data_IF_587360923772
#
_entry.id   IF_587360923772
#
_cell.length_a   1.000
_cell.length_b   1.000
_cell.length_c   1.000
_cell.angle_alpha   90.00
_cell.angle_beta   90.00
_cell.angle_gamma   90.00
#
_symmetry.space_group_name_H-M   'P 1'
#
loop_
_entity.id
_entity.type
_entity.pdbx_description
1 polymer ?
#
# COMPACT_ATOMS: atom_id res chain seq x y z
N UNK A 1 -44.52 16.21 4.47
CA UNK A 1 -43.50 16.05 5.16
C UNK A 1 -42.71 14.75 4.27
N UNK A 2 -43.11 14.63 3.53
CA UNK A 2 -42.07 13.44 2.69
C UNK A 2 -41.61 13.64 1.31
N UNK A 3 -42.11 14.59 0.49
CA UNK A 3 -41.69 15.11 -0.34
C UNK A 3 -40.29 16.13 -0.62
N UNK A 4 -40.13 16.84 0.59
CA UNK A 4 -38.77 17.41 1.33
C UNK A 4 -37.49 16.71 1.13
N UNK A 5 -37.71 15.62 2.02
CA UNK A 5 -36.79 14.16 2.31
C UNK A 5 -36.16 13.80 1.00
N UNK A 6 -37.33 13.60 -0.37
CA UNK A 6 -37.03 13.10 -1.30
C UNK A 6 -36.16 13.71 -2.37
N UNK A 7 -36.49 15.09 -1.96
CA UNK A 7 -35.69 16.32 -2.83
C UNK A 7 -34.56 16.06 -1.90
N UNK A 8 -34.16 16.15 -1.25
CA UNK A 8 -33.18 16.72 -0.11
C UNK A 8 -32.20 15.13 -0.50
N UNK A 9 -32.80 13.82 -0.36
CA UNK A 9 -31.97 12.61 -0.77
C UNK A 9 -31.79 13.13 -2.18
N UNK A 10 -32.17 12.89 -3.87
CA UNK A 10 -31.42 13.54 -4.46
C UNK A 10 -30.41 14.35 -4.44
N UNK A 11 -30.04 15.23 -3.75
CA UNK A 11 -29.26 16.49 -4.15
C UNK A 11 -28.09 15.97 -3.34
N UNK A 12 -28.18 14.97 -1.87
CA UNK A 12 -26.87 14.89 -1.54
C UNK A 12 -26.35 13.55 -2.52
N UNK A 13 -26.98 12.92 -3.28
CA UNK A 13 -26.59 11.97 -4.42
C UNK A 13 -25.81 12.77 -5.53
N UNK A 14 -26.45 13.55 -5.82
CA UNK A 14 -26.02 14.86 -7.15
C UNK A 14 -24.66 15.16 -6.28
N UNK A 15 -24.55 15.41 -5.49
CA UNK A 15 -23.23 15.74 -4.56
C UNK A 15 -21.95 15.15 -4.73
N UNK A 16 -22.72 13.87 -4.12
CA UNK A 16 -21.60 12.69 -3.82
C UNK A 16 -21.17 11.99 -5.08
N UNK A 17 -21.85 12.30 -6.45
CA UNK A 17 -21.76 12.02 -7.84
C UNK A 17 -20.58 12.99 -8.16
N UNK A 18 -21.13 14.13 -8.36
CA UNK A 18 -19.90 15.13 -8.23
C UNK A 18 -18.40 15.33 -7.66
N UNK A 19 -18.63 14.97 -6.25
CA UNK A 19 -17.37 14.51 -5.86
C UNK A 19 -16.68 13.60 -6.46
N UNK A 20 -17.41 12.58 -6.72
CA UNK A 20 -16.44 11.40 -7.36
C UNK A 20 -15.68 11.97 -7.89
N UNK A 21 -16.30 12.84 -9.15
CA UNK A 21 -15.65 13.10 -10.47
C UNK A 21 -13.97 14.36 -10.52
N UNK A 22 -14.03 14.34 -9.20
CA UNK A 22 -12.51 15.16 -8.68
C UNK A 22 -11.16 14.64 -8.78
N UNK A 23 -10.80 14.21 -9.73
CA UNK A 23 -9.43 13.90 -9.38
C UNK A 23 -8.27 14.34 -8.71
N UNK A 24 -7.68 13.38 -7.65
CA UNK A 24 -6.91 13.90 -7.04
C UNK A 24 -5.63 13.59 -7.37
N UNK A 25 -4.21 13.76 -7.10
CA UNK A 25 -3.33 13.31 -6.94
C UNK A 25 -2.35 12.42 -6.09
N UNK A 26 -3.79 11.61 -5.19
CA UNK A 26 -3.49 10.77 -4.36
C UNK A 26 -3.72 9.28 -4.77
N UNK A 27 -2.92 8.29 -4.11
CA UNK A 27 -3.12 6.44 -3.88
C UNK A 27 -3.37 5.85 -2.93
N UNK A 28 -4.29 5.34 -2.60
CA UNK A 28 -4.58 4.21 -1.43
C UNK A 28 -3.86 3.32 -1.93
N UNK A 29 -2.80 2.71 -1.20
CA UNK A 29 -1.91 1.85 -1.24
C UNK A 29 -2.79 0.76 0.04
N UNK A 30 -3.47 -0.58 -0.78
CA UNK A 30 -4.06 -1.32 0.30
C UNK A 30 -3.89 -3.02 0.52
N UNK A 31 -3.65 -3.37 1.71
CA UNK A 31 -3.13 -4.44 1.83
C UNK A 31 -3.42 -5.06 0.94
N UNK A 32 -2.69 -6.40 0.21
CA UNK A 32 -2.92 -7.64 -0.91
C UNK A 32 -3.41 -9.00 -0.40
N UNK A 33 -2.95 -9.68 -0.95
CA UNK A 33 -2.57 -11.05 -1.04
C UNK A 33 -1.42 -11.46 -0.13
N UNK A 34 -1.84 -12.36 0.86
CA UNK A 34 -0.67 -13.03 1.33
C UNK A 34 -0.57 -14.50 0.84
N UNK A 35 0.26 -14.99 0.49
CA UNK A 35 0.50 -16.37 -0.39
C UNK A 35 1.72 -16.68 0.01
N UNK A 36 1.52 -18.53 0.66
CA UNK A 36 2.87 -19.42 1.31
C UNK A 36 3.55 -19.79 0.20
N UNK A 37 4.96 -19.33 0.40
CA UNK A 37 5.69 -19.94 -0.25
C UNK A 37 6.40 -21.08 -0.46
N UNK A 38 6.30 -21.70 1.06
CA UNK A 38 7.09 -22.72 1.23
C UNK A 38 6.29 -24.25 0.79
N UNK A 39 4.71 -24.06 0.04
CA UNK A 39 4.49 -24.91 -0.71
C UNK A 39 4.63 -25.15 -1.84
N UNK A 40 5.32 -24.13 -2.40
CA UNK A 40 5.62 -24.18 -3.72
C UNK A 40 7.13 -23.65 -4.34
N UNK A 41 7.49 -23.54 -3.40
CA UNK A 41 9.55 -23.14 -3.59
C UNK A 41 9.97 -23.34 -2.65
N UNK A 42 11.13 -24.12 -2.58
CA UNK A 42 12.16 -25.12 -2.00
C UNK A 42 13.63 -24.54 -2.24
N UNK A 43 14.22 -23.17 -1.52
CA UNK A 43 15.65 -22.59 -1.75
C UNK A 43 16.68 -24.16 -1.09
N UNK A 44 17.65 -24.30 -1.92
CA UNK A 44 18.55 -25.41 -2.17
C UNK A 44 19.30 -25.21 -0.61
N UNK A 45 19.78 -24.13 -0.43
CA UNK A 45 20.82 -23.85 1.48
C UNK A 45 20.02 -23.12 2.38
N UNK A 46 18.73 -23.09 2.16
CA UNK A 46 17.43 -22.53 3.62
C UNK A 46 17.57 -23.01 4.37
N UNK A 47 17.45 -22.75 5.30
CA UNK A 47 17.03 -23.64 6.65
C UNK A 47 15.30 -24.05 6.57
N UNK A 48 14.78 -25.25 6.65
CA UNK A 48 14.19 -25.85 6.56
C UNK A 48 13.15 -26.32 8.24
N UNK A 49 13.85 -26.29 8.94
CA UNK A 49 13.21 -26.34 10.41
C UNK A 49 12.77 -24.88 11.41
N UNK A 50 13.14 -23.84 10.54
CA UNK A 50 13.11 -22.59 10.75
C UNK A 50 11.44 -21.97 11.26
N UNK A 51 11.55 -21.48 12.76
CA UNK A 51 9.98 -21.00 13.55
C UNK A 51 9.75 -19.63 12.27
N UNK A 52 8.58 -20.62 11.47
CA UNK A 52 8.10 -19.11 10.67
C UNK A 52 7.19 -19.97 9.75
N UNK A 53 6.63 -18.65 8.44
CA UNK A 53 6.02 -19.25 7.29
C UNK A 53 6.75 -18.03 6.33
N UNK A 54 6.98 -18.16 5.32
CA UNK A 54 7.61 -17.46 4.17
C UNK A 54 6.90 -17.43 3.24
N UNK A 55 5.90 -15.65 3.57
CA UNK A 55 5.06 -15.07 3.02
C UNK A 55 5.34 -14.60 1.79
N UNK A 56 4.76 -14.43 0.81
CA UNK A 56 4.80 -13.17 -0.19
C UNK A 56 3.56 -12.49 -0.19
N UNK A 57 3.98 -11.44 0.07
CA UNK A 57 2.86 -10.26 0.55
C UNK A 57 2.62 -9.32 -0.62
N UNK A 58 1.02 -8.89 -1.42
CA UNK A 58 0.97 -8.28 -1.99
C UNK A 58 0.39 -6.79 -1.60
N UNK A 59 0.47 -5.82 -2.44
CA UNK A 59 -0.43 -4.92 -2.24
C UNK A 59 -1.37 -3.82 -3.39
N UNK A 60 -2.63 -3.43 -3.34
CA UNK A 60 -3.06 -3.33 -4.21
C UNK A 60 -2.47 -1.70 -4.53
N UNK A 61 -2.42 -0.60 -5.48
CA UNK A 61 -2.59 0.68 -5.45
C UNK A 61 -3.59 1.35 -6.47
N UNK A 62 -4.53 2.17 -6.03
CA UNK A 62 -5.74 2.59 -6.73
C UNK A 62 -5.68 4.05 -6.52
N UNK A 63 -5.95 5.29 -7.70
CA UNK A 63 -5.96 6.22 -7.93
C UNK A 63 -7.07 6.81 -6.98
N UNK A 64 -6.72 7.87 -5.96
CA UNK A 64 -7.78 8.27 -4.99
C UNK A 64 -8.46 9.54 -5.89
N UNK A 65 -10.12 9.22 -5.77
CA UNK A 65 -11.03 10.25 -6.36
C UNK A 65 -10.86 11.04 -4.53
N UNK A 66 -11.97 12.05 -4.43
CA UNK A 66 -12.27 12.49 -3.27
C UNK A 66 -12.44 11.78 -2.77
N UNK A 67 -13.84 10.99 -2.63
CA UNK A 67 -14.29 10.37 -1.68
C UNK A 67 -13.09 9.01 -0.57
N UNK A 68 -12.55 8.77 -1.81
CA UNK A 68 -12.06 7.57 -1.90
C UNK A 68 -10.49 8.05 -0.22
N UNK A 69 -10.00 9.51 -0.88
CA UNK A 69 -9.35 10.36 -0.35
C UNK A 69 -9.85 10.48 1.47
N UNK A 70 -10.91 10.85 1.32
CA UNK A 70 -11.57 10.72 2.93
C UNK A 70 -11.25 9.32 3.19
N UNK A 71 -12.24 8.31 2.36
CA UNK A 71 -11.84 6.85 2.89
C UNK A 71 -10.69 6.34 3.43
N UNK A 72 -9.78 6.82 2.60
CA UNK A 72 -8.55 6.30 3.55
C UNK A 72 -7.64 7.28 4.24
N UNK A 73 -8.26 8.25 4.48
CA UNK A 73 -7.89 8.51 5.74
C UNK A 73 -8.26 8.22 7.18
N UNK A 74 -9.84 7.70 7.07
CA UNK A 74 -9.91 7.28 7.88
C UNK A 74 -10.08 5.88 8.29
N UNK A 75 -9.58 5.09 7.31
CA UNK A 75 -8.99 4.03 7.64
C UNK A 75 -7.44 3.46 7.85
N UNK A 76 -7.56 3.43 8.71
CA UNK A 76 -5.96 2.90 9.29
C UNK A 76 -5.32 1.61 8.88
N UNK A 77 -6.09 0.98 8.10
CA UNK A 77 -4.96 0.16 7.02
C UNK A 77 -4.84 0.72 5.92
N UNK A 78 -5.29 1.63 5.51
CA UNK A 78 -4.90 2.24 3.96
C UNK A 78 -4.10 3.42 3.75
N UNK A 79 -2.92 3.17 3.27
CA UNK A 79 -1.66 4.27 3.16
C UNK A 79 -2.24 5.35 2.26
N UNK A 80 -2.25 6.44 2.26
CA UNK A 80 -2.33 7.35 1.30
C UNK A 80 -1.05 8.20 1.28
N UNK A 81 -0.40 7.74 -0.38
CA UNK A 81 0.33 8.12 -0.48
C UNK A 81 0.05 8.91 -1.84
N UNK A 82 0.86 10.33 -1.56
CA UNK A 82 0.94 11.40 -2.81
C UNK A 82 1.85 10.96 -3.85
N UNK A 83 1.39 11.26 -5.38
CA UNK A 83 2.25 10.95 -6.23
C UNK A 83 3.77 11.39 -6.22
N UNK A 84 3.71 12.71 -5.98
CA UNK A 84 5.03 13.95 -5.78
C UNK A 84 5.86 13.35 -4.91
N UNK A 85 5.91 12.23 -3.91
CA UNK A 85 6.01 11.87 -2.88
C UNK A 85 7.54 10.66 -3.10
N UNK A 86 7.46 10.47 -4.96
CA UNK A 86 7.97 9.11 -5.09
C UNK A 86 9.43 9.96 -5.09
N UNK A 87 10.43 10.23 -4.38
CA UNK A 87 11.69 10.95 -4.52
C UNK A 87 12.95 10.17 -4.27
N UNK A 88 12.67 8.61 -4.51
CA UNK A 88 13.38 6.87 -4.86
C UNK A 88 13.63 7.33 -6.63
N UNK A 89 12.69 7.34 -6.99
CA UNK A 89 12.31 7.47 -8.53
C UNK A 89 13.36 8.58 -9.37
N UNK A 90 13.19 9.86 -8.44
CA UNK A 90 13.80 10.94 -9.11
C UNK A 90 15.43 10.52 -8.85
N UNK A 91 15.94 10.17 -8.07
CA UNK A 91 17.43 9.28 -7.60
C UNK A 91 17.75 9.11 -8.83
N UNK A 92 19.46 9.12 -9.20
CA UNK A 92 20.32 8.80 -10.11
C UNK A 92 20.27 7.66 -9.93
N UNK A 93 20.44 6.39 -10.74
CA UNK A 93 20.40 4.85 -11.17
C UNK A 93 21.70 4.47 -9.65
N UNK A 94 22.43 5.04 -10.14
CA UNK A 94 23.71 4.83 -8.90
C UNK A 94 23.72 5.23 -7.48
N UNK A 95 23.28 5.89 -7.05
CA UNK A 95 23.07 6.11 -5.90
C UNK A 95 21.56 5.69 -5.33
N UNK A 96 20.60 5.16 -6.08
CA UNK A 96 19.55 4.19 -5.76
C UNK A 96 20.52 2.94 -5.40
N UNK A 97 21.06 2.19 -6.22
CA UNK A 97 21.36 0.96 -6.08
C UNK A 97 22.33 0.97 -4.77
N UNK A 98 23.03 1.93 -4.51
CA UNK A 98 23.78 2.23 -3.22
C UNK A 98 23.40 2.43 -2.27
N UNK A 99 21.97 2.99 -2.06
CA UNK A 99 21.14 2.94 -0.81
C UNK A 99 20.58 1.50 -0.73
N UNK A 100 20.21 1.35 -2.09
CA UNK A 100 19.79 -0.53 -1.46
C UNK A 100 20.62 -1.62 -1.22
N UNK A 101 22.00 -1.74 -1.88
CA UNK A 101 22.77 -2.56 -1.23
C UNK A 101 22.82 -2.25 0.36
N UNK A 102 22.73 -0.49 0.74
CA UNK A 102 23.50 -0.38 2.44
C UNK A 102 21.97 -0.46 3.13
N UNK A 103 20.81 -0.77 2.69
CA UNK A 103 19.61 -0.99 3.58
C UNK A 103 19.44 -2.64 3.56
N UNK A 104 19.64 -3.42 2.50
CA UNK A 104 20.13 -4.88 2.06
C UNK A 104 21.12 -5.39 3.60
N UNK A 105 22.29 -4.71 3.92
CA UNK A 105 23.14 -5.17 4.39
C UNK A 105 22.97 -4.83 6.01
N UNK A 106 22.14 -3.77 6.30
CA UNK A 106 21.80 -3.26 7.14
C UNK A 106 20.34 -4.35 8.30
N UNK A 107 19.56 -5.10 7.40
CA UNK A 107 18.47 -5.79 7.36
C UNK A 107 19.33 -6.88 7.45
N UNK A 108 20.68 -7.53 6.96
CA UNK A 108 21.12 -8.87 7.30
C UNK A 108 21.41 -8.62 8.26
N UNK A 109 22.30 -7.79 8.95
CA UNK A 109 22.68 -7.51 10.37
C UNK A 109 22.10 -7.78 10.96
N UNK A 110 20.83 -6.60 11.16
CA UNK A 110 19.71 -6.74 12.50
C UNK A 110 18.87 -8.67 11.77
N UNK A 111 18.87 -8.97 11.32
CA UNK A 111 18.44 -10.06 10.99
C UNK A 111 19.20 -11.21 12.14
N UNK A 112 20.76 -11.10 11.84
CA UNK A 112 21.79 -12.07 12.10
C UNK A 112 21.58 -11.66 13.65
N UNK A 113 21.24 -10.24 14.19
CA UNK A 113 21.35 -10.32 15.64
C UNK A 113 20.31 -10.96 16.20
N UNK A 114 19.20 -11.24 15.84
CA UNK A 114 17.58 -11.40 16.25
C UNK A 114 17.75 -12.69 16.02
N UNK A 115 18.44 -13.65 15.12
CA UNK A 115 18.54 -15.11 15.45
C UNK A 115 19.55 -15.74 16.12
N UNK A 116 20.55 -15.17 16.52
CA UNK A 116 21.11 -15.51 17.99
C UNK A 116 20.50 -15.38 19.14
#
# INVERSE_FOLDING_TARGET
MYYFKRYFLIIIITVLILLNLIPTPYFLVIPGQAINLSENITVENGEKDAKGQFLLTSTAIIKANLLLYIYGFLDPNIDLKNRDDEILLKMEQKDYINIMEKLMQESQMISKVVAL
#
